data_IF_884500429091
#
_entry.id   IF_884500429091
#
_cell.length_a   1.000
_cell.length_b   1.000
_cell.length_c   1.000
_cell.angle_alpha   90.00
_cell.angle_beta   90.00
_cell.angle_gamma   90.00
#
_symmetry.space_group_name_H-M   'P 1'
#
loop_
_entity.id
_entity.type
_entity.pdbx_description
1 polymer ?
#
# COMPACT_ATOMS: atom_id res chain seq x y z
N UNK A 1 50.49 -39.55 3.32
CA UNK A 1 48.85 -39.63 3.41
C UNK A 1 48.02 -38.14 4.16
N UNK A 2 48.50 -36.99 4.48
CA UNK A 2 48.70 -36.28 5.36
C UNK A 2 47.27 -35.27 4.85
N UNK A 3 47.84 -34.97 3.43
CA UNK A 3 47.61 -33.56 2.99
C UNK A 3 45.80 -34.07 2.12
N UNK A 4 45.59 -35.02 2.14
CA UNK A 4 44.32 -35.28 1.70
C UNK A 4 43.18 -35.05 2.49
N UNK A 5 43.32 -35.62 4.00
CA UNK A 5 42.76 -35.12 5.46
C UNK A 5 42.76 -33.32 5.09
N UNK A 6 43.63 -32.81 5.28
CA UNK A 6 43.60 -31.52 5.53
C UNK A 6 42.81 -31.07 4.62
N UNK A 7 43.09 -31.07 3.08
CA UNK A 7 41.56 -30.25 1.97
C UNK A 7 40.46 -30.79 2.42
N UNK A 8 39.61 -32.00 2.66
CA UNK A 8 38.73 -32.31 3.21
C UNK A 8 37.94 -31.45 4.12
N UNK A 9 38.48 -31.45 5.19
CA UNK A 9 38.49 -30.66 6.80
C UNK A 9 38.07 -28.83 6.39
N UNK A 10 39.45 -28.09 5.58
CA UNK A 10 38.57 -27.19 4.65
C UNK A 10 37.50 -26.96 3.97
N UNK A 11 37.32 -27.95 2.95
CA UNK A 11 35.47 -27.92 2.48
C UNK A 11 35.02 -28.11 3.39
N UNK A 12 34.75 -28.96 3.75
CA UNK A 12 33.75 -29.09 5.12
C UNK A 12 33.42 -27.90 5.69
N UNK A 13 34.69 -26.97 6.27
CA UNK A 13 34.42 -25.94 7.13
C UNK A 13 33.43 -24.76 6.04
N UNK A 14 34.00 -24.43 4.65
CA UNK A 14 33.35 -23.63 3.95
C UNK A 14 32.23 -24.01 3.31
N UNK A 15 31.41 -25.63 3.36
CA UNK A 15 30.11 -25.49 3.08
C UNK A 15 29.44 -25.55 4.70
N UNK A 16 29.69 -25.53 5.26
CA UNK A 16 29.06 -25.08 6.78
C UNK A 16 28.94 -23.25 6.95
N UNK A 17 29.78 -22.54 7.15
CA UNK A 17 29.77 -21.71 6.70
C UNK A 17 28.57 -20.65 5.84
N UNK A 18 28.89 -21.09 4.68
CA UNK A 18 27.69 -20.61 3.41
C UNK A 18 26.28 -21.09 3.74
N UNK A 19 25.98 -22.28 4.33
CA UNK A 19 24.53 -22.59 4.73
C UNK A 19 23.73 -21.66 5.84
N UNK A 20 24.82 -21.43 7.25
CA UNK A 20 24.41 -20.46 8.17
C UNK A 20 23.80 -19.07 7.40
N UNK A 21 24.75 -18.81 6.41
CA UNK A 21 24.11 -17.03 5.88
C UNK A 21 22.95 -17.25 4.82
N UNK A 22 22.76 -18.12 4.26
CA UNK A 22 21.61 -18.30 3.86
C UNK A 22 20.55 -18.46 4.50
N UNK A 23 20.24 -19.05 5.02
CA UNK A 23 19.47 -19.44 6.21
C UNK A 23 18.93 -18.18 6.92
N UNK A 24 19.88 -17.31 7.49
CA UNK A 24 19.91 -15.65 8.25
C UNK A 24 19.41 -15.00 7.02
N UNK A 25 19.84 -14.64 6.02
CA UNK A 25 18.99 -14.10 4.63
C UNK A 25 17.59 -14.13 4.93
N UNK A 26 17.35 -15.52 4.36
CA UNK A 26 15.63 -15.85 4.57
C UNK A 26 14.63 -15.52 6.16
N UNK A 27 15.58 -15.37 7.19
CA UNK A 27 14.77 -14.95 8.07
C UNK A 27 14.95 -13.68 8.92
N UNK A 28 16.18 -12.94 8.21
CA UNK A 28 15.95 -11.47 7.77
C UNK A 28 14.57 -10.54 6.98
N UNK A 29 14.76 -11.27 5.59
CA UNK A 29 13.81 -11.10 4.60
C UNK A 29 12.62 -12.05 4.88
N UNK A 30 12.28 -12.03 5.91
CA UNK A 30 10.86 -12.31 6.54
C UNK A 30 10.00 -11.71 5.44
N UNK A 31 8.82 -12.69 4.89
CA UNK A 31 7.90 -12.42 4.41
C UNK A 31 6.89 -11.88 4.93
N UNK A 32 7.28 -10.25 5.17
CA UNK A 32 6.68 -9.48 5.52
C UNK A 32 7.47 -7.94 5.54
N UNK A 33 7.81 -8.04 3.95
CA UNK A 33 8.01 -6.49 3.15
C UNK A 33 7.07 -5.73 4.01
N UNK A 34 6.61 -4.76 4.28
CA UNK A 34 5.33 -3.61 5.06
C UNK A 34 5.42 -2.91 3.39
N UNK A 35 5.52 -3.41 2.41
CA UNK A 35 4.62 -3.77 1.30
C UNK A 35 3.52 -2.21 1.33
N UNK A 36 3.85 -0.68 1.24
CA UNK A 36 3.02 -0.21 0.56
C UNK A 36 2.20 -0.70 -0.49
N UNK A 37 1.19 -0.81 -0.20
CA UNK A 37 -0.16 -1.78 -0.99
C UNK A 37 -0.31 -0.74 -2.59
N UNK A 38 0.02 0.24 -2.08
CA UNK A 38 -0.34 1.76 -3.46
C UNK A 38 0.52 2.77 -3.10
N UNK A 39 1.01 2.97 -4.25
CA UNK A 39 2.51 4.12 -4.17
C UNK A 39 1.99 5.11 -5.09
N UNK A 40 0.81 4.59 -5.84
CA UNK A 40 0.54 5.89 -6.82
C UNK A 40 -0.88 6.51 -6.28
N UNK A 41 -1.55 7.40 -6.46
CA UNK A 41 -2.74 8.05 -6.92
C UNK A 41 -3.10 8.00 -7.94
N UNK A 42 -4.19 7.90 -7.90
CA UNK A 42 -5.48 7.99 -9.64
C UNK A 42 -5.02 9.37 -10.47
N UNK A 43 -5.04 10.43 -9.54
CA UNK A 43 -5.35 11.87 -10.38
C UNK A 43 -3.55 12.56 -11.02
N UNK A 44 -3.61 12.11 -12.24
CA UNK A 44 -3.51 12.63 -13.36
C UNK A 44 -4.51 13.47 -14.15
N UNK A 45 -6.02 13.17 -13.48
CA UNK A 45 -7.25 13.68 -14.51
C UNK A 45 -7.72 14.42 -13.36
N UNK A 46 -6.78 15.75 -13.36
CA UNK A 46 -7.47 17.10 -12.88
C UNK A 46 -9.27 17.10 -13.36
N UNK A 47 -10.17 17.08 -12.79
CA UNK A 47 -11.55 17.40 -12.80
C UNK A 47 -11.27 19.05 -13.17
N UNK A 48 -12.54 19.42 -14.02
CA UNK A 48 -12.86 20.69 -14.27
C UNK A 48 -13.59 21.16 -12.93
N UNK A 49 -13.88 20.43 -11.98
CA UNK A 49 -14.49 20.88 -10.74
C UNK A 49 -13.73 21.02 -9.68
N UNK A 50 -13.73 22.55 -9.55
CA UNK A 50 -14.18 23.32 -8.48
C UNK A 50 -11.94 23.64 -7.85
N UNK A 51 -11.47 24.99 -8.21
CA UNK A 51 -10.32 25.29 -7.96
C UNK A 51 -10.16 25.52 -6.39
N UNK A 52 -10.96 25.59 -5.54
CA UNK A 52 -11.25 25.94 -4.31
C UNK A 52 -10.73 24.57 -3.03
N UNK A 53 -10.99 23.51 -3.76
CA UNK A 53 -10.67 22.35 -2.94
C UNK A 53 -9.23 21.76 -3.42
N UNK A 54 -8.49 21.97 -4.45
CA UNK A 54 -7.81 22.11 -5.44
C UNK A 54 -6.54 22.45 -4.78
N UNK A 55 -6.50 23.22 -3.91
CA UNK A 55 -5.12 23.06 -3.40
C UNK A 55 -5.01 22.21 -1.98
N UNK A 56 -5.95 22.46 -1.34
CA UNK A 56 -5.81 20.87 -0.23
C UNK A 56 -5.92 19.56 -0.82
N UNK A 57 -6.44 19.15 -1.87
CA UNK A 57 -6.01 18.29 -2.55
C UNK A 57 -4.74 17.58 -2.80
N UNK A 58 -4.09 18.83 -3.59
CA UNK A 58 -2.35 18.76 -3.76
C UNK A 58 -1.83 18.56 -2.87
N UNK A 59 -2.08 19.12 -1.52
CA UNK A 59 -1.63 19.21 -0.12
C UNK A 59 -1.34 17.55 0.25
N UNK A 60 -2.30 17.46 0.42
CA UNK A 60 -2.97 15.60 0.65
C UNK A 60 -1.87 14.71 -0.43
N UNK A 61 -2.22 15.09 -1.60
CA UNK A 61 -1.63 14.18 -2.19
C UNK A 61 0.11 14.26 -1.91
N UNK A 62 0.77 15.22 -1.93
CA UNK A 62 2.02 15.76 -1.45
C UNK A 62 2.35 15.21 -0.10
N UNK A 63 1.97 14.84 0.68
CA UNK A 63 1.63 14.06 2.22
C UNK A 63 1.32 12.77 2.04
N UNK A 64 1.06 12.39 0.90
CA UNK A 64 0.20 10.84 0.80
C UNK A 64 1.72 10.26 -0.02
N UNK A 65 2.35 11.35 -1.03
CA UNK A 65 4.09 10.48 -1.51
C UNK A 65 5.01 10.89 -0.96
N UNK A 66 4.94 11.35 0.23
CA UNK A 66 6.31 11.87 1.58
C UNK A 66 5.91 10.55 2.96
N UNK A 67 4.57 9.87 2.41
CA UNK A 67 4.60 8.84 3.06
C UNK A 67 3.70 9.34 4.81
N UNK A 68 3.62 10.70 4.76
CA UNK A 68 2.83 11.13 5.84
C UNK A 68 1.48 11.39 5.83
N UNK A 69 0.95 9.88 6.06
CA UNK A 69 -0.76 9.33 5.70
C UNK A 69 -1.89 10.21 6.97
N UNK A 70 -1.34 10.06 7.77
CA UNK A 70 -2.15 10.90 8.61
C UNK A 70 -2.39 12.27 8.32
N UNK A 71 -1.13 13.46 7.64
CA UNK A 71 -1.67 14.47 7.48
C UNK A 71 -2.22 14.56 6.06
N UNK A 72 -2.04 13.56 4.83
CA UNK A 72 -2.77 13.32 3.61
C UNK A 72 -4.53 13.05 4.02
N UNK A 73 -4.38 12.36 5.24
CA UNK A 73 -6.36 11.76 5.48
C UNK A 73 -6.44 13.15 5.60
N UNK A 74 -6.27 14.18 7.17
CA UNK A 74 -6.54 15.68 7.26
C UNK A 74 -7.28 16.30 6.43
N UNK A 75 -6.04 16.80 5.06
CA UNK A 75 -6.38 17.10 3.96
C UNK A 75 -7.07 17.14 2.91
N UNK A 76 -7.37 15.72 2.97
CA UNK A 76 -8.27 14.77 1.85
C UNK A 76 -10.01 15.25 2.80
N UNK A 77 -9.77 15.12 4.55
CA UNK A 77 -10.98 15.32 4.54
C UNK A 77 -11.61 16.74 4.85
N UNK A 78 -10.89 17.70 4.92
CA UNK A 78 -11.10 19.19 4.47
C UNK A 78 -11.42 19.12 2.71
N UNK A 79 -10.91 18.52 1.56
CA UNK A 79 -11.50 18.60 0.35
C UNK A 79 -12.91 18.00 0.36
N UNK A 80 -12.74 16.83 1.54
CA UNK A 80 -14.37 16.23 1.87
C UNK A 80 -15.71 16.93 1.67
N UNK A 81 -14.94 17.77 2.95
CA UNK A 81 -16.23 19.30 3.76
C UNK A 81 -16.37 20.21 2.59
N UNK A 82 -16.04 20.24 1.79
CA UNK A 82 -16.10 21.09 0.69
C UNK A 82 -16.60 20.65 -0.11
N UNK A 83 -16.31 19.43 -0.93
CA UNK A 83 -16.79 18.13 -2.16
C UNK A 83 -17.28 16.70 -1.65
N UNK A 84 -18.34 16.66 -1.27
CA UNK A 84 -18.51 15.25 -0.86
C UNK A 84 -19.11 14.16 -1.62
N UNK A 85 -18.42 14.67 -3.49
CA UNK A 85 -19.05 13.97 -4.62
C UNK A 85 -17.21 13.85 -5.20
N UNK A 86 -16.41 14.39 -4.87
CA UNK A 86 -14.92 14.14 -4.89
C UNK A 86 -14.71 12.56 -5.00
N UNK A 87 -15.25 11.96 -6.23
CA UNK A 87 -14.76 10.50 -6.28
C UNK A 87 -13.02 10.03 -5.83
N UNK A 88 -11.89 10.39 -6.71
CA UNK A 88 -10.13 10.59 -5.95
C UNK A 88 -10.07 10.78 -4.95
N UNK A 89 -10.48 11.42 -3.85
CA UNK A 89 -10.09 12.34 -2.65
C UNK A 89 -11.01 10.91 -1.51
N UNK A 90 -11.93 10.59 -1.71
CA UNK A 90 -12.47 9.11 -1.67
C UNK A 90 -11.12 7.82 -1.79
N UNK A 91 -10.95 8.17 -2.64
CA UNK A 91 -9.98 6.95 -3.11
C UNK A 91 -8.68 6.97 -2.69
N UNK A 92 -7.84 8.14 -2.85
CA UNK A 92 -6.55 8.53 -1.78
C UNK A 92 -6.62 8.16 -0.56
N UNK A 93 -7.76 8.81 0.04
CA UNK A 93 -7.72 8.63 1.55
C UNK A 93 -8.06 6.99 1.62
N UNK A 94 -8.53 6.58 0.66
CA UNK A 94 -8.88 4.72 1.31
C UNK A 94 -7.45 4.29 1.68
N UNK A 95 -6.45 5.05 0.11
CA UNK A 95 -5.42 4.17 0.32
C UNK A 95 -4.37 4.95 1.80
N UNK A 96 -4.79 5.96 1.80
CA UNK A 96 -3.63 6.34 3.11
C UNK A 96 -4.06 5.61 4.16
N UNK A 97 -5.64 5.24 4.76
CA UNK A 97 -5.82 4.81 5.58
C UNK A 97 -5.29 3.33 5.32
N UNK A 98 -5.26 2.63 4.43
CA UNK A 98 -4.80 1.28 3.61
C UNK A 98 -3.58 0.91 4.32
N UNK A 99 -2.70 1.96 4.27
CA UNK A 99 -1.20 1.83 4.22
C UNK A 99 -0.50 2.30 6.05
N UNK A 100 -1.94 3.19 6.39
CA UNK A 100 -1.74 3.15 8.21
C UNK A 100 -2.53 1.79 8.52
N UNK A 101 -2.57 0.44 7.69
CA UNK A 101 -3.14 -0.49 8.52
C UNK A 101 -4.41 -0.10 9.09
N UNK A 102 -5.05 0.65 8.78
CA UNK A 102 -6.69 0.73 9.09
C UNK A 102 -7.97 0.07 8.12
N UNK A 103 -7.70 -0.57 7.51
CA UNK A 103 -8.44 -1.75 6.63
C UNK A 103 -9.85 -1.12 6.60
N UNK A 104 -10.18 -1.41 7.61
CA UNK A 104 -12.10 -1.16 7.89
C UNK A 104 -12.39 0.27 7.48
N UNK A 105 -11.63 1.67 7.63
CA UNK A 105 -11.56 3.01 7.45
C UNK A 105 -10.86 3.13 5.74
N UNK A 106 -10.26 2.10 5.31
CA UNK A 106 -9.59 1.95 3.96
C UNK A 106 -10.99 1.18 3.15
N UNK A 107 -11.56 0.60 3.50
CA UNK A 107 -12.91 -0.34 3.35
C UNK A 107 -13.87 0.66 2.82
N UNK A 108 -14.04 1.37 3.42
CA UNK A 108 -15.32 2.29 3.79
C UNK A 108 -14.98 3.82 2.65
N UNK A 109 -13.80 3.68 2.58
CA UNK A 109 -13.52 5.13 1.88
C UNK A 109 -13.33 4.53 0.39
N UNK A 110 -12.85 3.38 -0.27
CA UNK A 110 -13.13 2.69 -1.45
C UNK A 110 -14.42 2.30 -1.75
N UNK A 111 -15.27 2.05 -1.23
CA UNK A 111 -16.76 2.05 -1.15
C UNK A 111 -17.05 3.23 -1.76
N UNK A 112 -16.90 3.67 -1.14
CA UNK A 112 -18.00 5.54 -1.30
C UNK A 112 -16.87 6.27 -2.75
N UNK A 113 -15.60 6.00 -3.37
CA UNK A 113 -15.11 6.26 -4.14
C UNK A 113 -15.76 5.01 -5.45
N UNK A 114 -16.05 3.91 -5.28
CA UNK A 114 -16.36 3.48 -5.96
C UNK A 114 -18.25 3.61 -6.40
N UNK A 115 -18.56 3.76 -5.33
CA UNK A 115 -20.10 4.82 -6.03
C UNK A 115 -20.10 6.01 -6.79
N UNK A 116 -18.99 6.52 -6.12
CA UNK A 116 -19.02 7.58 -7.22
C UNK A 116 -18.10 8.16 -8.30
N UNK A 117 -17.56 7.09 -8.58
CA UNK A 117 -17.52 6.56 -9.98
C UNK A 117 -17.88 5.69 -10.96
N UNK A 118 -18.82 5.23 -10.33
CA UNK A 118 -20.05 4.46 -11.46
C UNK A 118 -21.32 5.43 -11.61
N UNK A 119 -21.69 6.67 -10.70
CA UNK A 119 -22.48 7.44 -11.13
C UNK A 119 -21.75 8.14 -11.87
N UNK A 120 -20.33 8.83 -12.27
CA UNK A 120 -19.82 9.13 -13.37
C UNK A 120 -19.36 8.48 -14.32
N UNK A 121 -19.92 7.26 -14.31
CA UNK A 121 -20.00 6.35 -15.69
C UNK A 121 -18.48 6.13 -16.06
N UNK A 122 -17.40 6.35 -14.66
CA UNK A 122 -16.11 5.63 -15.13
C UNK A 122 -15.27 4.85 -14.40
N UNK A 123 -15.74 3.63 -15.55
CA UNK A 123 -15.58 1.95 -15.05
C UNK A 123 -14.07 1.73 -14.74
N UNK A 124 -13.17 2.50 -15.55
CA UNK A 124 -11.80 2.09 -15.33
C UNK A 124 -11.45 2.45 -13.59
N UNK A 125 -12.02 3.47 -13.24
CA UNK A 125 -11.69 4.05 -11.87
C UNK A 125 -12.44 2.45 -11.00
N UNK A 126 -13.55 2.37 -11.50
CA UNK A 126 -14.41 1.54 -10.65
C UNK A 126 -13.50 -0.24 -10.34
N UNK A 127 -12.89 -0.34 -11.52
CA UNK A 127 -11.74 -1.41 -11.55
C UNK A 127 -10.81 -1.24 -11.17
N UNK A 128 -10.03 -0.22 -10.77
CA UNK A 128 -9.14 -0.12 -9.92
C UNK A 128 -9.38 -0.43 -8.45
N UNK A 129 -10.59 0.19 -8.50
CA UNK A 129 -10.83 0.10 -6.57
C UNK A 129 -11.33 -1.22 -6.16
N UNK A 130 -12.13 -1.88 -7.01
CA UNK A 130 -11.96 -3.34 -6.88
C UNK A 130 -11.04 -4.25 -6.90
N UNK A 131 -9.96 -3.78 -7.26
CA UNK A 131 -8.59 -4.29 -7.13
C UNK A 131 -8.42 -4.13 -5.55
N UNK A 132 -8.21 -2.92 -5.36
CA UNK A 132 -7.84 -2.37 -4.40
C UNK A 132 -8.10 -2.98 -2.84
N UNK A 133 -9.72 -3.06 -3.01
CA UNK A 133 -11.00 -3.74 -2.07
C UNK A 133 -9.86 -5.40 -1.83
N UNK A 134 -10.16 -5.89 -3.06
CA UNK A 134 -9.11 -7.20 -3.25
C UNK A 134 -8.20 -7.62 -2.40
N UNK A 135 -7.15 -7.01 -2.80
CA UNK A 135 -6.24 -7.01 -1.43
C UNK A 135 -6.46 -6.44 -0.42
N UNK A 136 -7.14 -5.79 -0.15
CA UNK A 136 -7.10 -5.38 1.23
C UNK A 136 -7.50 -6.34 1.60
N UNK A 137 -8.90 -7.30 1.55
CA UNK A 137 -9.55 -8.44 1.74
C UNK A 137 -8.65 -9.67 1.99
N UNK A 138 -7.87 -10.04 1.51
CA UNK A 138 -6.62 -11.02 1.16
C UNK A 138 -5.90 -10.55 2.17
N UNK A 139 -5.19 -9.44 2.65
CA UNK A 139 -4.41 -9.00 3.53
C UNK A 139 -5.24 -8.93 4.95
N UNK A 140 -6.68 -9.29 5.38
CA UNK A 140 -7.07 -9.35 6.40
C UNK A 140 -7.29 -11.03 6.82
N UNK A 141 -7.57 -12.22 5.58
CA UNK A 141 -7.49 -12.84 5.81
C UNK A 141 -5.71 -13.97 6.25
N UNK A 142 -5.19 -12.97 5.34
CA UNK A 142 -3.71 -13.93 5.55
C UNK A 142 -3.44 -13.33 7.07
N UNK A 143 -3.77 -12.08 7.69
CA UNK A 143 -4.03 -11.84 9.78
C UNK A 143 -4.53 -12.94 10.29
N UNK A 144 -5.88 -13.35 9.52
CA UNK A 144 -6.71 -14.33 10.52
C UNK A 144 -6.10 -15.89 10.86
N UNK A 145 -5.41 -16.22 9.27
CA UNK A 145 -4.72 -17.15 9.26
C UNK A 145 -3.08 -17.60 9.96
N UNK A 146 -3.24 -16.31 10.55
CA UNK A 146 -1.83 -15.96 11.43
C UNK A 146 -1.83 -16.03 12.93
N UNK A 147 -3.02 -16.18 13.61
CA UNK A 147 -4.00 -16.25 14.83
C UNK A 147 -4.10 -16.87 14.94
#
# INVERSE_FOLDING_TARGET
METANFLIVVIAITVVAGIGIGSMVWAYVGTGSRAVLFKEPISNVVSDQKAEALQQFQQGLIAFREGHYPAAIEQFTQVIQLDPTFAEVYHDRGLAFANLRRDDDATFNLVKASELYLERGDRASVTIVKQNLEALKARKQAREKAS
#
